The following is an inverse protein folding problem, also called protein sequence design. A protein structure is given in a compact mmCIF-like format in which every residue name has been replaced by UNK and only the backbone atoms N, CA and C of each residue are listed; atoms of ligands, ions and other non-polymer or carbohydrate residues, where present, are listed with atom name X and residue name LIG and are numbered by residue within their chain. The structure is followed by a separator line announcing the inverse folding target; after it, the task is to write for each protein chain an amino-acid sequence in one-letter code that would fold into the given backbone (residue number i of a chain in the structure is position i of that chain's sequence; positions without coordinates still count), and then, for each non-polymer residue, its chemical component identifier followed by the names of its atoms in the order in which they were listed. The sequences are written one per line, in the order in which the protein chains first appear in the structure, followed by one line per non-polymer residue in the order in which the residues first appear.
data_IF_109260219386
#
_entry.id   IF_109260219386
#
_cell.length_a   1.000
_cell.length_b   1.000
_cell.length_c   1.000
_cell.angle_alpha   90.00
_cell.angle_beta   90.00
_cell.angle_gamma   90.00
#
_symmetry.space_group_name_H-M   'P 1'
#
loop_
_entity.id
_entity.type
_entity.pdbx_description
1 polymer ?
#
# COMPACT_ATOMS: atom_id res chain seq x y z
N UNK A 1 29.30 -32.59 19.63
CA UNK A 1 28.93 -31.33 19.54
C UNK A 1 27.36 -31.09 19.38
N UNK A 2 26.70 -30.42 20.43
CA UNK A 2 25.10 -30.00 20.10
C UNK A 2 24.95 -29.31 19.42
N UNK A 3 24.35 -29.13 18.25
CA UNK A 3 23.84 -28.58 17.58
C UNK A 3 21.96 -28.03 18.03
N UNK A 4 22.15 -27.05 19.05
CA UNK A 4 21.00 -26.94 19.39
C UNK A 4 20.84 -25.39 18.47
N UNK A 5 20.18 -25.02 17.68
CA UNK A 5 19.66 -24.68 16.49
C UNK A 5 18.09 -24.11 17.15
N UNK A 6 18.06 -23.07 17.73
CA UNK A 6 16.66 -23.12 18.64
C UNK A 6 16.29 -22.05 16.96
N UNK A 7 15.45 -22.46 16.59
CA UNK A 7 14.97 -21.67 15.50
C UNK A 7 13.84 -20.84 15.86
N UNK A 8 14.40 -19.59 16.16
CA UNK A 8 14.02 -18.40 16.34
C UNK A 8 13.15 -18.38 15.72
N UNK A 9 11.69 -17.82 16.24
CA UNK A 9 10.61 -17.81 15.21
C UNK A 9 10.65 -16.22 14.89
N UNK A 10 10.49 -16.34 13.35
CA UNK A 10 10.70 -14.77 12.28
C UNK A 10 9.59 -14.07 12.91
N UNK A 11 9.99 -12.60 13.02
CA UNK A 11 9.33 -11.60 13.59
C UNK A 11 9.19 -11.01 12.22
N UNK A 12 8.39 -9.93 12.21
CA UNK A 12 7.80 -9.12 10.80
C UNK A 12 8.16 -7.74 11.65
N UNK A 13 8.31 -7.56 12.47
CA UNK A 13 9.04 -6.35 13.62
C UNK A 13 10.77 -6.24 13.23
N UNK A 14 11.00 -5.11 12.68
CA UNK A 14 12.18 -4.60 12.13
C UNK A 14 13.40 -4.05 12.68
N UNK A 15 14.38 -5.23 12.47
CA UNK A 15 15.80 -5.12 14.08
C UNK A 15 16.66 -4.04 13.23
N UNK A 16 17.00 -3.51 14.05
CA UNK A 16 18.31 -2.51 13.33
C UNK A 16 19.72 -3.01 14.26
N UNK A 17 20.48 -3.57 12.64
CA UNK A 17 21.56 -3.92 13.15
C UNK A 17 22.71 -3.46 11.75
N UNK A 18 23.56 -1.99 12.87
CA UNK A 18 24.11 -1.31 12.20
C UNK A 18 23.38 -0.56 10.69
N UNK A 19 23.74 -0.80 9.55
CA UNK A 19 23.26 -0.48 8.09
C UNK A 19 21.76 -1.35 7.65
N UNK A 20 21.87 -2.50 8.38
CA UNK A 20 20.47 -3.14 8.18
C UNK A 20 19.20 -2.76 9.22
N UNK A 21 18.28 -2.70 8.29
CA UNK A 21 16.88 -2.29 9.35
C UNK A 21 16.15 -3.52 8.38
N UNK A 22 16.21 -4.81 8.77
CA UNK A 22 15.23 -5.32 8.47
C UNK A 22 14.17 -6.36 9.52
N UNK A 23 13.41 -6.89 9.62
CA UNK A 23 12.76 -8.31 9.96
C UNK A 23 13.17 -9.18 9.25
N UNK A 24 13.34 -9.66 10.45
CA UNK A 24 14.02 -11.32 10.66
C UNK A 24 13.45 -12.05 9.21
N UNK A 25 11.95 -12.15 9.55
CA UNK A 25 11.30 -12.71 8.39
C UNK A 25 11.19 -12.71 6.98
N UNK A 26 11.89 -11.12 6.79
CA UNK A 26 11.63 -10.79 5.35
C UNK A 26 12.95 -11.44 4.62
N UNK A 27 14.10 -11.78 5.22
CA UNK A 27 15.24 -12.35 4.90
C UNK A 27 15.87 -11.48 3.59
N UNK A 28 15.57 -10.78 3.31
CA UNK A 28 16.09 -10.11 2.50
C UNK A 28 17.18 -9.00 2.50
N UNK A 29 17.83 -8.58 4.03
CA UNK A 29 18.62 -7.90 5.04
C UNK A 29 18.49 -6.00 4.12
N UNK A 30 17.14 -5.87 4.46
CA UNK A 30 16.90 -4.56 3.99
C UNK A 30 17.70 -3.48 4.74
N UNK A 31 17.97 -2.56 4.32
CA UNK A 31 19.03 -1.21 4.72
C UNK A 31 18.01 -0.23 5.38
N UNK A 32 18.39 0.66 6.54
CA UNK A 32 18.14 2.10 6.99
C UNK A 32 17.67 3.16 5.76
N UNK A 33 19.05 3.18 4.81
CA UNK A 33 18.82 3.64 3.88
C UNK A 33 17.30 3.23 3.00
N UNK A 34 17.07 2.09 2.67
CA UNK A 34 15.90 2.06 1.75
C UNK A 34 14.71 2.38 2.58
N UNK A 35 14.71 1.95 3.93
CA UNK A 35 13.42 2.34 4.90
C UNK A 35 13.55 3.85 4.73
N UNK A 36 14.36 4.75 4.59
CA UNK A 36 14.37 6.17 4.81
C UNK A 36 13.69 6.42 3.62
N UNK A 37 14.26 6.39 2.30
CA UNK A 37 13.87 6.31 1.25
C UNK A 37 12.14 6.27 0.68
N UNK A 38 11.56 4.76 1.43
CA UNK A 38 9.92 4.89 1.75
C UNK A 38 9.41 5.59 2.32
N UNK A 39 9.91 6.09 3.36
CA UNK A 39 9.43 6.74 4.31
C UNK A 39 9.41 8.14 3.78
N UNK A 40 10.33 8.93 2.81
CA UNK A 40 10.62 9.90 2.09
C UNK A 40 9.61 10.10 0.71
N UNK A 41 9.60 8.86 0.28
CA UNK A 41 8.48 8.91 -0.69
C UNK A 41 7.00 8.90 -0.79
N UNK A 42 6.62 8.24 0.42
CA UNK A 42 5.59 7.89 1.34
C UNK A 42 5.02 9.95 1.18
N UNK A 43 5.90 10.17 2.15
CA UNK A 43 5.49 12.06 2.27
C UNK A 43 5.14 12.69 1.13
N UNK A 44 5.94 12.75 0.35
CA UNK A 44 5.84 13.11 -1.15
C UNK A 44 4.42 12.63 -1.40
N UNK A 45 4.56 11.28 -1.80
CA UNK A 45 2.79 11.34 -2.40
C UNK A 45 2.03 11.82 -1.83
N UNK A 46 1.95 11.54 -0.44
CA UNK A 46 0.66 12.03 0.35
C UNK A 46 0.61 13.63 -0.01
N UNK A 47 1.75 14.06 -0.02
CA UNK A 47 1.55 15.78 -0.21
C UNK A 47 1.16 16.23 -1.85
N UNK A 48 1.16 14.87 -2.73
CA UNK A 48 1.10 15.44 -4.01
C UNK A 48 -0.52 15.29 -4.13
N UNK A 49 -1.23 14.22 -3.22
CA UNK A 49 -2.59 13.93 -3.06
C UNK A 49 -3.47 15.35 -2.71
N UNK A 50 -2.59 16.37 -1.61
CA UNK A 50 -2.99 16.70 -0.90
C UNK A 50 -3.69 16.57 0.42
N UNK A 51 -4.57 17.35 1.21
CA UNK A 51 -4.69 17.22 3.18
C UNK A 51 -4.87 15.85 2.87
N UNK A 52 -4.86 15.56 4.63
CA UNK A 52 -5.55 14.54 4.90
C UNK A 52 -4.97 12.75 4.98
N UNK A 53 -3.57 13.08 3.75
CA UNK A 53 -3.32 11.72 3.29
C UNK A 53 -2.77 11.30 3.96
N UNK A 54 -2.95 10.11 4.65
CA UNK A 54 -1.88 9.25 5.71
C UNK A 54 -1.13 8.45 5.24
N UNK A 55 0.41 8.42 5.64
CA UNK A 55 1.62 7.29 5.10
C UNK A 55 1.28 5.95 5.45
N UNK A 56 1.47 4.78 4.93
CA UNK A 56 1.81 3.32 5.57
C UNK A 56 2.92 2.68 5.01
N UNK A 57 4.13 2.83 5.62
CA UNK A 57 5.21 2.48 5.01
C UNK A 57 5.46 0.89 5.83
N UNK A 58 5.73 -0.43 5.41
CA UNK A 58 5.69 -1.73 6.14
C UNK A 58 7.13 -2.41 4.94
N UNK A 59 7.47 -3.49 5.59
CA UNK A 59 8.44 -4.68 4.97
C UNK A 59 8.10 -5.71 4.79
N UNK A 60 8.31 -6.10 3.32
CA UNK A 60 7.68 -7.23 2.66
C UNK A 60 8.72 -7.35 1.18
N UNK A 61 9.89 -8.62 1.77
CA UNK A 61 11.08 -8.46 0.82
C UNK A 61 11.42 -7.35 0.01
N UNK A 62 11.87 -5.90 0.96
CA UNK A 62 11.75 -5.03 0.51
C UNK A 62 11.06 -3.48 1.14
N UNK A 63 11.30 -2.53 1.62
CA UNK A 63 10.21 -1.23 2.00
C UNK A 63 9.71 -0.92 1.14
N UNK A 64 8.08 -0.78 0.92
CA UNK A 64 7.02 -0.25 0.39
C UNK A 64 6.53 1.17 0.97
N UNK A 65 5.96 1.40 0.38
CA UNK A 65 5.24 2.41 1.13
C UNK A 65 3.76 2.55 -0.09
N UNK A 66 2.72 3.28 1.05
CA UNK A 66 0.92 3.23 0.42
C UNK A 66 0.83 5.11 1.12
N UNK A 67 -0.02 5.00 0.67
CA UNK A 67 -0.55 6.29 1.12
C UNK A 67 -2.27 5.91 1.19
N UNK A 68 -3.13 6.88 2.25
CA UNK A 68 -4.82 6.24 2.54
C UNK A 68 -5.48 7.42 2.55
N UNK A 69 -6.66 7.82 2.17
CA UNK A 69 -6.85 8.92 2.04
C UNK A 69 -7.62 9.41 3.70
N UNK A 70 -8.06 10.33 3.80
CA UNK A 70 -8.85 10.60 5.34
C UNK A 70 -9.66 9.68 5.78
N UNK A 71 -10.77 9.06 4.72
CA UNK A 71 -11.81 8.32 5.26
C UNK A 71 -11.30 6.65 4.90
N UNK A 72 -9.86 6.93 4.77
CA UNK A 72 -9.60 4.92 4.83
C UNK A 72 -9.60 4.48 3.53
N UNK A 73 -10.94 4.53 2.17
CA UNK A 73 -11.69 3.60 1.62
C UNK A 73 -10.62 3.99 0.53
N UNK A 74 -9.49 4.50 0.30
CA UNK A 74 -8.03 4.76 -0.80
C UNK A 74 -7.42 4.74 -0.30
N UNK A 75 -6.54 3.76 -1.29
CA UNK A 75 -5.22 3.42 -0.70
C UNK A 75 -4.47 3.93 -2.51
N UNK A 76 -3.25 4.12 -2.59
CA UNK A 76 -2.71 4.29 -3.13
C UNK A 76 -0.84 4.28 -2.84
N UNK A 77 -0.63 3.08 -3.62
CA UNK A 77 0.65 2.75 -4.04
C UNK A 77 1.27 2.85 -5.00
N UNK A 78 3.21 2.31 -5.37
CA UNK A 78 3.70 2.33 -6.41
C UNK A 78 3.29 1.18 -7.36
N UNK A 79 3.32 1.04 -8.32
CA UNK A 79 3.35 0.04 -8.99
C UNK A 79 4.59 -0.45 -9.69
N UNK A 80 4.58 -1.24 -11.02
CA UNK A 80 5.49 -1.69 -11.59
C UNK A 80 5.98 -0.88 -12.29
N UNK A 81 7.42 -0.33 -12.86
CA UNK A 81 7.67 0.45 -14.19
C UNK A 81 7.30 1.91 -14.34
N UNK A 82 7.49 2.73 -12.47
CA UNK A 82 7.00 4.23 -12.62
C UNK A 82 5.47 4.56 -12.77
N UNK A 83 4.60 3.00 -12.22
CA UNK A 83 3.46 3.02 -12.36
C UNK A 83 2.75 3.44 -10.96
N UNK A 84 1.21 3.45 -10.46
CA UNK A 84 0.93 3.87 -9.39
C UNK A 84 -0.48 2.53 -9.91
N UNK A 85 -0.97 2.49 -8.61
CA UNK A 85 -2.02 1.25 -8.07
C UNK A 85 -3.16 1.98 -7.17
N UNK A 86 -4.19 2.44 -7.25
CA UNK A 86 -5.09 3.10 -6.75
C UNK A 86 -6.34 1.55 -6.06
N UNK A 87 -6.49 1.60 -4.74
CA UNK A 87 -7.46 0.54 -4.55
C UNK A 87 -8.84 1.28 -3.51
N UNK A 88 -10.10 0.87 -3.75
CA UNK A 88 -10.69 1.89 -3.29
C UNK A 88 -11.84 0.46 -2.70
N UNK A 89 -12.18 0.41 -1.39
CA UNK A 89 -12.52 -0.71 -0.85
C UNK A 89 -12.92 -0.28 1.05
N UNK A 90 -12.85 -1.27 1.84
CA UNK A 90 -13.28 -0.92 2.93
C UNK A 90 -12.49 -0.17 3.45
N UNK A 91 -12.68 0.57 4.83
CA UNK A 91 -11.32 1.73 5.80
C UNK A 91 -10.58 0.47 6.23
N UNK A 92 -9.37 0.65 6.37
CA UNK A 92 -8.08 -0.09 6.71
C UNK A 92 -7.47 -1.06 6.02
N UNK A 93 -8.40 -1.37 5.01
CA UNK A 93 -7.50 -2.46 4.00
C UNK A 93 -6.76 -1.65 3.01
N UNK A 94 -5.47 -2.54 3.31
CA UNK A 94 -4.42 -2.13 2.11
C UNK A 94 -4.82 -2.39 0.51
N UNK A 95 -5.78 -3.07 0.82
CA UNK A 95 -6.53 -3.40 -1.34
C UNK A 95 -8.26 -3.17 -0.99
N UNK A 96 -8.49 -3.46 -1.88
CA UNK A 96 -10.23 -2.94 -2.41
C UNK A 96 -11.01 -4.04 -3.37
N UNK A 97 -12.19 -3.78 -3.32
CA UNK A 97 -12.82 -4.35 -4.71
C UNK A 97 -12.42 -4.16 -5.96
N UNK A 98 -12.41 -2.92 -5.81
CA UNK A 98 -11.61 -1.95 -7.06
C UNK A 98 -10.17 -1.61 -7.03
N UNK A 99 -9.57 -1.82 -8.30
CA UNK A 99 -8.47 -1.32 -7.99
C UNK A 99 -7.96 -1.44 -10.10
N UNK A 100 -7.21 0.09 -9.59
CA UNK A 100 -6.50 0.05 -11.40
C UNK A 100 -5.35 1.54 -11.27
N UNK A 101 -4.83 0.67 -12.01
CA UNK A 101 -3.33 1.59 -12.49
C UNK A 101 -3.72 3.08 -13.29
N UNK A 102 -2.48 3.66 -13.42
CA UNK A 102 -2.04 5.14 -13.58
C UNK A 102 -0.57 5.41 -13.99
N UNK A 103 -0.56 6.27 -15.08
CA UNK A 103 1.17 6.52 -14.54
C UNK A 103 1.14 7.97 -13.95
N UNK A 104 0.31 8.30 -12.86
CA UNK A 104 0.33 8.79 -11.48
C UNK A 104 -0.61 8.90 -11.02
N UNK A 105 -0.44 9.06 -9.83
CA UNK A 105 -1.76 8.72 -8.60
C UNK A 105 -2.71 8.94 -8.56
N UNK A 106 -3.01 10.13 -9.22
CA UNK A 106 -4.50 10.77 -9.48
C UNK A 106 -5.20 10.05 -10.58
N UNK A 107 -4.19 10.01 -12.00
CA UNK A 107 -4.97 9.13 -12.83
C UNK A 107 -5.31 7.52 -12.30
N UNK A 108 -4.43 6.63 -11.79
CA UNK A 108 -5.07 5.37 -11.02
C UNK A 108 -5.96 5.55 -10.15
N UNK A 109 -6.23 6.74 -9.19
CA UNK A 109 -7.49 7.21 -8.30
C UNK A 109 -8.24 7.43 -9.09
N UNK A 110 -8.48 8.35 -10.43
CA UNK A 110 -9.53 8.41 -11.38
C UNK A 110 -10.24 7.07 -12.08
N UNK A 111 -9.15 6.23 -12.16
CA UNK A 111 -9.88 4.86 -13.11
C UNK A 111 -10.40 4.30 -11.99
N UNK A 112 -9.87 4.13 -10.80
CA UNK A 112 -10.51 3.01 -9.91
C UNK A 112 -11.84 3.86 -9.35
N UNK A 113 -12.11 4.91 -9.16
CA UNK A 113 -13.26 5.74 -8.60
C UNK A 113 -14.35 5.23 -10.19
N UNK A 114 -13.93 5.11 -11.31
CA UNK A 114 -14.59 5.62 -12.72
C UNK A 114 -14.96 4.26 -12.51
N UNK A 115 -14.26 2.87 -12.28
CA UNK A 115 -15.10 1.22 -12.47
C UNK A 115 -15.89 1.15 -11.24
N UNK A 116 -15.44 1.51 -9.83
CA UNK A 116 -16.49 1.58 -8.94
C UNK A 116 -18.17 2.22 -9.59
N UNK A 117 -17.81 3.82 -9.73
CA UNK A 117 -19.03 4.41 -9.88
C UNK A 117 -19.68 3.70 -11.33
N UNK A 118 -19.16 2.89 -12.23
CA UNK A 118 -20.26 2.12 -13.08
C UNK A 118 -20.88 1.48 -12.80
N UNK A 119 -20.63 0.21 -11.87
CA UNK A 119 -20.45 -0.74 -11.71
C UNK A 119 -21.88 -0.10 -10.58
N UNK A 120 -22.16 0.49 -9.79
CA UNK A 120 -23.02 1.05 -8.48
C UNK A 120 -23.61 1.42 -9.73
N UNK A 121 -23.88 1.97 -10.65
CA UNK A 121 -24.69 2.56 -11.88
C UNK A 121 -25.83 1.80 -12.06
N UNK A 122 -24.81 0.19 -12.44
CA UNK A 122 -25.23 -1.16 -12.91
C UNK A 122 -26.45 -1.74 -11.89
N UNK A 123 -26.38 -1.53 -10.88
CA UNK A 123 -26.55 -2.47 -9.65
C UNK A 123 -27.73 -1.16 -9.43
N UNK A 124 -27.75 0.23 -8.82
CA UNK A 124 -29.13 1.11 -8.90
C UNK A 124 -30.13 0.79 -10.11
N UNK A 125 -29.64 0.33 -11.59
CA UNK A 125 -30.33 0.17 -12.30
C UNK A 125 -31.59 -0.60 -12.33
N UNK A 126 -30.85 -2.16 -11.68
CA UNK A 126 -31.38 -2.90 -11.12
C UNK A 126 -32.24 -3.14 -9.75
N UNK A 127 -32.31 -1.96 -9.27
CA UNK A 127 -32.66 -1.66 -8.20
C UNK A 127 -34.22 -0.93 -8.26
N UNK A 128 -33.99 -0.40 -9.19
CA UNK A 128 -35.11 0.95 -10.13
C UNK A 128 -36.28 -0.16 -10.58
N UNK A 129 -35.32 -1.17 -11.40
CA UNK A 129 -36.87 -2.14 -12.22
C UNK A 129 -37.24 -3.56 -10.83
N UNK A 130 -37.46 -3.00 -9.67
CA UNK A 130 -37.61 -3.78 -8.91
C UNK A 130 -38.97 -2.93 -8.10
N UNK A 131 -39.20 -1.48 -8.25
CA UNK A 131 -40.10 -1.37 -7.55
C UNK A 131 -41.49 -1.25 -8.84
#
# INVERSE_FOLDING_TARGET
MSVNQVDAALSWEADAKGEVYCAPACGRGCTTKEHDIAVASAELLARTLGPDWTTDVWENLGWHYAVRSFCGRLTVHPGSANSFIAFLGEPGTLGGRWAEHGDTPQEAINATVAVAAAEYKEIGALIEGLE
#
